data_IF_635489481118
#
_entry.id   IF_635489481118
#
_cell.length_a   1.000
_cell.length_b   1.000
_cell.length_c   1.000
_cell.angle_alpha   90.00
_cell.angle_beta   90.00
_cell.angle_gamma   90.00
#
_symmetry.space_group_name_H-M   'P 1'
#
loop_
_entity.id
_entity.type
_entity.pdbx_description
1 polymer ?
#
# COMPACT_ATOMS: atom_id res chain seq x y z
N UNK A 1 -15.01 3.62 -20.65
CA UNK A 1 -15.06 2.04 -20.39
C UNK A 1 -15.00 2.09 -18.56
N UNK A 2 -14.20 2.77 -18.10
CA UNK A 2 -14.71 2.72 -16.47
C UNK A 2 -16.00 3.01 -15.91
N UNK A 3 -17.04 3.48 -16.39
CA UNK A 3 -18.19 3.64 -15.89
C UNK A 3 -19.01 2.05 -16.21
N UNK A 4 -18.65 1.29 -17.17
CA UNK A 4 -19.27 0.08 -17.42
C UNK A 4 -18.81 -0.87 -16.13
N UNK A 5 -18.33 -0.68 -14.97
CA UNK A 5 -18.25 -1.60 -14.24
C UNK A 5 -18.73 -1.01 -12.92
N UNK A 6 -18.98 0.28 -12.78
CA UNK A 6 -19.39 0.92 -11.88
C UNK A 6 -20.75 1.06 -11.83
N UNK A 7 -21.57 0.80 -12.79
CA UNK A 7 -23.05 1.11 -13.13
C UNK A 7 -23.92 -0.17 -13.29
N UNK A 8 -23.36 -1.51 -13.08
CA UNK A 8 -24.20 -2.56 -13.48
C UNK A 8 -25.27 -2.90 -12.57
N UNK A 9 -26.15 -1.68 -12.86
CA UNK A 9 -27.81 -2.11 -12.18
C UNK A 9 -28.60 -2.99 -13.07
N UNK A 10 -28.04 -3.63 -14.27
CA UNK A 10 -28.46 -4.83 -14.92
C UNK A 10 -27.21 -5.95 -14.93
N UNK A 11 -28.04 -6.78 -14.24
CA UNK A 11 -26.87 -8.44 -13.59
C UNK A 11 -26.33 -9.01 -15.04
N UNK A 12 -24.97 -8.66 -15.95
CA UNK A 12 -24.40 -9.27 -16.88
C UNK A 12 -23.50 -10.59 -16.22
N UNK A 13 -22.65 -9.90 -15.12
CA UNK A 13 -22.07 -10.43 -14.38
C UNK A 13 -21.70 -10.48 -12.99
N UNK A 14 -21.94 -11.42 -12.15
CA UNK A 14 -22.10 -11.52 -11.06
C UNK A 14 -20.79 -12.57 -10.72
N UNK A 15 -19.92 -11.71 -10.23
CA UNK A 15 -18.84 -12.55 -9.13
C UNK A 15 -19.18 -13.12 -7.83
N UNK A 16 -19.36 -14.63 -7.36
CA UNK A 16 -19.31 -15.02 -6.59
C UNK A 16 -17.98 -15.36 -5.66
N UNK A 17 -18.07 -15.57 -4.52
CA UNK A 17 -17.26 -16.54 -3.78
C UNK A 17 -18.18 -16.80 -2.36
N UNK A 18 -17.64 -18.89 -2.63
CA UNK A 18 -18.65 -19.02 -2.18
C UNK A 18 -20.22 -19.07 -1.94
N UNK A 19 -20.60 -19.06 -3.23
CA UNK A 19 -22.25 -18.92 -3.32
C UNK A 19 -22.41 -17.51 -2.48
N UNK A 20 -21.28 -16.42 -2.54
CA UNK A 20 -21.87 -14.73 -2.08
C UNK A 20 -21.44 -14.30 -2.92
N UNK A 21 -22.73 -13.14 -3.30
CA UNK A 21 -21.91 -11.99 -4.22
C UNK A 21 -20.79 -11.35 -3.59
N UNK A 22 -19.93 -10.58 -4.66
CA UNK A 22 -18.69 -10.60 -4.42
C UNK A 22 -18.59 -9.39 -5.33
N UNK A 23 -18.24 -8.07 -4.22
CA UNK A 23 -18.32 -6.71 -4.34
C UNK A 23 -17.20 -6.34 -4.90
N UNK A 24 -16.77 -6.41 -6.72
CA UNK A 24 -15.84 -5.86 -7.59
C UNK A 24 -15.39 -4.55 -7.09
N UNK A 25 -16.26 -2.99 -6.62
CA UNK A 25 -15.86 -2.23 -6.29
C UNK A 25 -14.50 -2.42 -4.85
N UNK A 26 -15.02 -2.98 -3.95
CA UNK A 26 -14.12 -3.34 -2.50
C UNK A 26 -13.00 -4.57 -3.01
N UNK A 27 -13.00 -5.56 -3.38
CA UNK A 27 -12.34 -6.49 -3.62
C UNK A 27 -11.52 -6.21 -5.09
N UNK A 28 -11.92 -5.93 -6.30
CA UNK A 28 -11.41 -6.48 -7.33
C UNK A 28 -10.37 -5.32 -7.60
N UNK A 29 -9.84 -5.32 -8.60
CA UNK A 29 -9.23 -4.29 -9.24
C UNK A 29 -8.87 -4.60 -10.96
N UNK A 30 -9.47 -3.36 -11.64
CA UNK A 30 -9.46 -2.89 -13.12
C UNK A 30 -8.30 -2.48 -13.46
N UNK A 31 -7.12 -3.09 -14.14
CA UNK A 31 -6.04 -2.37 -14.97
C UNK A 31 -6.11 -2.63 -16.46
N UNK A 32 -6.56 -1.30 -16.88
CA UNK A 32 -6.02 -1.20 -17.98
C UNK A 32 -5.15 -0.75 -18.71
N UNK A 33 -4.06 -0.48 -17.99
CA UNK A 33 -2.85 -0.70 -18.69
C UNK A 33 -1.74 -0.75 -17.55
N UNK A 34 -1.00 -2.45 -18.07
CA UNK A 34 -0.17 -2.44 -17.02
C UNK A 34 1.09 -1.98 -16.55
N UNK A 35 1.66 -1.01 -17.92
CA UNK A 35 2.78 -0.44 -17.99
C UNK A 35 3.31 0.85 -16.54
N UNK A 36 1.78 1.36 -16.23
CA UNK A 36 1.44 2.42 -15.46
C UNK A 36 0.79 1.81 -14.12
N UNK A 37 1.18 0.93 -13.63
CA UNK A 37 0.90 0.61 -12.09
C UNK A 37 2.18 1.25 -11.59
N UNK A 38 1.56 1.06 -10.22
CA UNK A 38 2.27 2.34 -8.80
C UNK A 38 2.47 1.83 -7.81
N UNK A 39 3.63 0.95 -7.29
CA UNK A 39 3.95 0.63 -6.52
C UNK A 39 3.64 1.10 -4.94
N UNK A 40 3.95 2.68 -5.17
CA UNK A 40 4.27 3.67 -4.34
C UNK A 40 2.90 4.89 -4.15
N UNK A 41 1.60 3.93 -4.96
CA UNK A 41 0.71 4.85 -5.46
C UNK A 41 0.51 5.15 -3.55
N UNK A 42 -0.53 6.65 -2.93
CA UNK A 42 -0.95 6.64 -2.12
C UNK A 42 -1.90 6.06 -1.24
N UNK A 43 -2.57 5.02 -1.99
CA UNK A 43 -3.16 4.26 -1.60
C UNK A 43 -2.54 2.88 -0.84
N UNK A 44 -1.24 2.50 -1.65
CA UNK A 44 -0.61 1.15 -1.08
C UNK A 44 0.52 1.81 -0.07
N UNK A 45 0.95 3.18 -0.48
CA UNK A 45 1.38 3.76 0.95
C UNK A 45 0.81 3.90 2.02
N UNK A 46 -0.35 4.55 2.20
CA UNK A 46 -1.50 4.20 3.32
C UNK A 46 -1.30 2.98 4.03
N UNK A 47 -1.43 2.16 3.20
CA UNK A 47 -1.70 0.35 4.25
C UNK A 47 -0.41 0.31 4.53
N UNK A 48 0.86 0.75 3.54
CA UNK A 48 2.46 0.09 4.01
C UNK A 48 2.45 1.14 5.78
N UNK A 49 1.80 2.33 6.05
CA UNK A 49 2.34 3.22 6.70
C UNK A 49 1.98 2.15 7.84
N UNK A 50 0.49 2.10 7.92
CA UNK A 50 -0.71 1.66 9.14
C UNK A 50 0.17 0.27 9.42
N UNK A 51 0.64 -0.48 8.55
CA UNK A 51 1.32 -1.70 8.42
C UNK A 51 2.34 -1.92 9.84
N UNK A 52 3.22 -0.53 9.37
CA UNK A 52 4.66 -0.36 9.87
C UNK A 52 4.18 0.04 11.29
N UNK A 53 3.03 0.82 11.72
CA UNK A 53 2.57 1.61 12.75
C UNK A 53 2.44 0.08 13.62
N UNK A 54 1.70 -0.73 13.38
CA UNK A 54 1.39 -1.29 14.37
C UNK A 54 1.93 -2.47 14.41
N UNK A 55 3.37 -3.07 13.44
CA UNK A 55 4.47 -4.05 13.53
C UNK A 55 5.08 -3.28 14.80
N UNK A 56 5.42 -1.80 14.60
CA UNK A 56 6.05 -0.76 15.41
C UNK A 56 5.55 -1.30 16.99
N UNK A 57 4.46 -0.75 17.16
CA UNK A 57 3.71 -1.25 18.46
C UNK A 57 3.48 -2.69 18.92
N UNK A 58 3.20 -3.35 18.32
CA UNK A 58 3.37 -4.55 18.97
C UNK A 58 4.99 -5.68 18.87
N UNK A 59 5.56 -5.40 17.63
CA UNK A 59 6.81 -6.15 17.92
C UNK A 59 8.12 -5.38 18.15
N UNK A 60 8.17 -4.26 17.89
CA UNK A 60 9.02 -3.11 18.93
C UNK A 60 8.85 -2.12 19.43
N UNK A 61 7.99 -2.46 20.16
CA UNK A 61 7.42 -1.47 21.74
C UNK A 61 8.29 -0.76 22.53
N UNK A 62 9.53 -1.55 22.96
CA UNK A 62 10.47 -1.18 23.47
C UNK A 62 11.59 -0.26 23.04
N UNK A 63 11.84 -0.45 21.17
CA UNK A 63 12.77 0.54 20.67
C UNK A 63 11.68 1.79 20.16
N UNK A 64 10.48 1.54 20.09
CA UNK A 64 9.85 2.59 20.00
C UNK A 64 9.30 3.44 21.07
N UNK A 65 9.22 3.12 22.39
CA UNK A 65 9.57 3.59 23.57
C UNK A 65 10.84 4.56 23.57
N UNK A 66 11.84 3.91 23.45
CA UNK A 66 13.15 4.42 23.14
C UNK A 66 13.47 5.88 22.45
N UNK A 67 13.04 5.80 21.14
CA UNK A 67 12.61 6.70 20.05
C UNK A 67 12.21 8.37 20.36
N UNK A 68 10.93 7.84 21.37
CA UNK A 68 9.67 8.79 21.90
C UNK A 68 10.47 8.92 22.86
N UNK A 69 11.28 8.85 23.60
CA UNK A 69 11.91 9.40 24.76
C UNK A 69 13.11 10.52 24.00
N UNK A 70 14.07 9.71 23.30
CA UNK A 70 14.77 10.35 22.51
C UNK A 70 14.93 11.90 21.97
N UNK A 71 13.19 11.80 21.52
CA UNK A 71 12.56 12.81 20.59
C UNK A 71 12.00 14.19 22.01
N UNK A 72 11.47 13.43 22.72
CA UNK A 72 11.03 14.20 24.41
C UNK A 72 12.53 14.98 24.74
N UNK A 73 13.45 13.87 25.18
CA UNK A 73 14.72 14.56 25.44
C UNK A 73 15.07 15.69 24.54
N UNK A 74 15.03 15.88 23.31
CA UNK A 74 15.80 17.08 22.32
C UNK A 74 14.80 18.37 22.41
N UNK A 75 13.08 17.88 22.42
CA UNK A 75 12.54 18.86 22.70
C UNK A 75 12.64 19.61 23.85
N UNK A 76 13.38 19.11 24.95
CA UNK A 76 13.44 19.64 26.04
C UNK A 76 14.48 20.63 25.95
N UNK A 77 15.70 19.71 25.15
CA UNK A 77 16.68 20.94 25.15
C UNK A 77 16.84 22.09 24.40
N UNK A 78 15.67 21.77 23.09
CA UNK A 78 15.42 22.84 22.31
C UNK A 78 14.69 24.24 23.02
N UNK A 79 14.00 23.52 23.83
CA UNK A 79 13.39 24.52 24.63
C UNK A 79 13.88 25.33 25.32
N UNK A 80 15.00 24.53 26.31
CA UNK A 80 16.07 25.61 27.42
C UNK A 80 16.28 26.90 26.50
N UNK A 81 16.83 26.64 24.95
CA UNK A 81 17.75 27.32 24.46
C UNK A 81 16.66 28.33 23.53
N UNK A 82 15.26 28.54 23.52
CA UNK A 82 14.33 29.25 23.00
C UNK A 82 14.46 30.56 23.72
N UNK A 83 14.83 31.68 23.20
CA UNK A 83 14.82 32.96 24.26
C UNK A 83 13.37 33.40 24.79
N UNK A 84 11.76 32.74 23.95
CA UNK A 84 10.83 33.04 24.33
C UNK A 84 9.68 31.63 24.91
N UNK A 85 8.86 32.09 25.86
CA UNK A 85 8.26 30.84 26.27
C UNK A 85 7.41 29.88 25.32
N UNK A 86 7.99 28.96 24.76
CA UNK A 86 7.69 27.59 24.26
C UNK A 86 7.10 26.19 24.71
N UNK A 87 5.98 26.04 23.81
CA UNK A 87 5.44 25.06 24.63
C UNK A 87 5.62 23.71 23.27
N UNK A 88 5.55 22.37 23.32
CA UNK A 88 5.97 21.60 22.64
C UNK A 88 4.91 20.53 22.96
N UNK A 89 4.10 19.70 21.94
CA UNK A 89 3.36 18.70 22.40
C UNK A 89 4.16 17.05 23.01
N UNK A 90 4.42 16.56 24.52
CA UNK A 90 4.31 15.02 24.49
C UNK A 90 4.02 14.13 24.03
N UNK A 91 3.44 14.18 23.28
CA UNK A 91 2.65 13.09 22.93
C UNK A 91 3.09 12.70 21.57
N UNK A 92 4.32 11.93 21.13
CA UNK A 92 4.73 11.78 20.45
C UNK A 92 3.79 10.35 19.25
N UNK A 93 3.17 10.87 18.55
CA UNK A 93 2.64 9.73 18.24
C UNK A 93 3.46 9.14 16.87
N UNK A 94 2.78 7.51 17.34
CA UNK A 94 3.95 6.60 16.30
C UNK A 94 3.64 6.62 14.84
N UNK A 95 2.46 7.01 14.32
CA UNK A 95 2.35 7.13 13.28
C UNK A 95 3.02 8.46 12.55
N UNK A 96 3.56 9.65 13.28
CA UNK A 96 4.37 10.54 13.19
C UNK A 96 5.33 9.89 12.47
N UNK A 97 6.61 9.36 13.18
CA UNK A 97 7.64 8.86 13.31
C UNK A 97 7.29 8.23 12.08
N UNK A 98 6.55 7.14 11.69
CA UNK A 98 6.53 6.17 10.63
C UNK A 98 6.59 6.90 9.79
N UNK A 99 5.71 8.00 9.14
CA UNK A 99 5.70 9.00 8.07
C UNK A 99 6.84 9.45 8.05
N UNK A 100 7.71 10.07 9.26
CA UNK A 100 8.93 10.62 8.94
C UNK A 100 10.00 9.82 8.27
N UNK A 101 10.26 8.57 8.52
CA UNK A 101 10.61 7.20 8.16
C UNK A 101 10.96 7.15 6.68
N UNK A 102 9.77 7.26 6.13
CA UNK A 102 9.25 7.82 5.18
C UNK A 102 9.52 5.98 3.55
N UNK A 103 9.00 4.93 4.29
CA UNK A 103 8.67 3.58 3.77
C UNK A 103 8.23 3.93 2.55
N UNK A 104 9.05 3.17 1.27
CA UNK A 104 8.62 3.10 0.37
C UNK A 104 8.49 1.46 -0.46
N UNK A 105 8.11 0.99 -1.24
CA UNK A 105 8.18 -0.16 -1.99
C UNK A 105 9.55 0.13 -2.86
N UNK A 106 10.72 -0.58 -2.88
CA UNK A 106 11.53 -0.76 -3.89
C UNK A 106 10.80 -0.60 -5.27
N UNK A 107 11.04 0.08 -6.01
CA UNK A 107 11.22 0.07 -7.77
C UNK A 107 12.22 -0.25 -8.70
N UNK A 108 13.02 -0.76 -7.54
CA UNK A 108 14.40 -1.81 -8.45
C UNK A 108 13.97 -3.57 -8.79
N UNK A 109 13.21 -3.03 -10.31
CA UNK A 109 12.63 -4.43 -10.79
C UNK A 109 13.97 -4.32 -12.33
N UNK A 110 13.71 -5.29 -12.52
CA UNK A 110 14.66 -5.87 -13.88
C UNK A 110 13.93 -5.81 -15.07
N UNK A 111 13.00 -5.64 -14.65
CA UNK A 111 12.20 -6.20 -16.14
C UNK A 111 10.04 -5.60 -15.98
N UNK A 112 9.42 -5.17 -16.93
CA UNK A 112 8.19 -4.67 -16.64
C UNK A 112 7.15 -5.71 -16.17
N UNK A 113 7.65 -6.98 -16.61
CA UNK A 113 6.74 -8.06 -15.72
C UNK A 113 7.21 -8.24 -14.05
N UNK A 114 8.38 -8.24 -13.43
CA UNK A 114 8.78 -8.15 -12.32
C UNK A 114 7.99 -7.37 -11.62
N UNK A 115 7.80 -5.77 -12.42
CA UNK A 115 6.98 -4.97 -11.43
C UNK A 115 5.78 -5.44 -11.56
N UNK A 116 5.17 -5.55 -12.32
CA UNK A 116 4.23 -6.30 -12.62
C UNK A 116 3.21 -6.69 -11.53
N UNK A 117 4.14 -8.17 -11.70
CA UNK A 117 3.95 -9.62 -10.45
C UNK A 117 4.25 -8.76 -9.26
N UNK A 118 5.23 -8.12 -8.80
CA UNK A 118 5.22 -7.22 -7.54
C UNK A 118 3.95 -6.44 -7.05
N UNK A 119 3.27 -5.70 -7.99
CA UNK A 119 2.24 -4.67 -7.72
C UNK A 119 1.19 -5.36 -7.04
N UNK A 120 0.95 -6.43 -8.18
CA UNK A 120 -0.52 -7.08 -8.02
C UNK A 120 -0.08 -7.95 -6.77
N UNK A 121 1.06 -8.26 -6.05
CA UNK A 121 1.26 -9.22 -4.88
C UNK A 121 1.04 -8.24 -3.72
N UNK A 122 1.35 -7.04 -3.85
CA UNK A 122 1.26 -5.83 -2.79
C UNK A 122 -0.15 -5.76 -2.69
N UNK A 123 -0.61 -5.54 -3.87
CA UNK A 123 -2.19 -5.22 -3.70
C UNK A 123 -2.89 -6.74 -3.02
N UNK A 124 -2.58 -7.69 -3.48
CA UNK A 124 -3.22 -8.64 -3.01
C UNK A 124 -2.92 -8.75 -1.62
N UNK A 125 -1.97 -8.49 -1.01
CA UNK A 125 -1.56 -8.35 0.48
C UNK A 125 -2.06 -6.95 1.19
N UNK A 126 -1.66 -6.11 0.42
CA UNK A 126 -1.86 -5.03 1.58
C UNK A 126 -3.77 -4.00 1.17
N UNK A 127 -3.63 -4.00 0.16
CA UNK A 127 -5.35 -3.79 -0.33
C UNK A 127 -6.47 -4.68 -0.40
N UNK A 128 -6.56 -5.80 -0.09
CA UNK A 128 -6.92 -7.37 -0.16
C UNK A 128 -7.84 -7.49 -1.31
N UNK A 129 -7.06 -7.06 -2.26
CA UNK A 129 -7.28 -7.81 -3.54
C UNK A 129 -7.70 -8.68 -3.90
N UNK A 130 -8.81 -9.23 -4.54
CA UNK A 130 -9.13 -10.91 -4.80
C UNK A 130 -9.30 -11.24 -6.02
N UNK A 131 -9.75 -10.16 -6.80
CA UNK A 131 -10.09 -10.22 -8.43
C UNK A 131 -9.13 -9.36 -9.00
N UNK A 132 -8.16 -9.82 -10.00
CA UNK A 132 -7.74 -8.19 -11.08
C UNK A 132 -8.21 -8.93 -11.89
N UNK A 133 -8.60 -8.01 -12.87
CA UNK A 133 -9.36 -7.62 -14.37
C UNK A 133 -8.16 -6.75 -15.33
N UNK A 134 -7.48 -7.65 -15.92
CA UNK A 134 -6.29 -6.61 -16.39
C UNK A 134 -6.43 -6.95 -17.98
N UNK A 135 -7.09 -5.41 -18.34
CA UNK A 135 -7.32 -4.93 -20.07
C UNK A 135 -5.52 -5.47 -20.93
N UNK A 136 -5.81 -5.91 -22.28
CA UNK A 136 -5.21 -5.29 -22.98
C UNK A 136 -3.63 -5.85 -22.46
N UNK A 137 -3.12 -6.88 -22.33
CA UNK A 137 -2.17 -7.52 -21.56
C UNK A 137 -1.57 -8.11 -22.24
N UNK A 138 -1.72 -8.81 -24.04
CA UNK A 138 -1.16 -9.59 -24.84
C UNK A 138 -0.45 -8.14 -25.59
N UNK A 139 -0.48 -6.92 -25.23
CA UNK A 139 0.03 -5.70 -25.87
C UNK A 139 1.90 -5.78 -25.35
N UNK A 140 1.91 -5.87 -24.03
CA UNK A 140 2.70 -5.71 -23.24
C UNK A 140 3.43 -7.08 -22.65
N UNK A 141 2.78 -8.27 -22.70
CA UNK A 141 3.44 -9.22 -22.41
C UNK A 141 3.41 -9.93 -23.55
N UNK A 142 3.89 -11.37 -23.88
CA UNK A 142 4.37 -12.31 -24.57
C UNK A 142 3.76 -13.27 -23.54
N UNK A 143 3.42 -14.68 -24.75
CA UNK A 143 2.28 -15.92 -24.24
C UNK A 143 3.70 -15.91 -22.82
N UNK A 144 4.94 -16.50 -23.02
CA UNK A 144 5.62 -16.95 -22.35
C UNK A 144 5.74 -15.88 -21.24
N UNK A 145 5.72 -14.91 -21.25
CA UNK A 145 6.05 -14.08 -19.47
C UNK A 145 4.18 -13.96 -19.10
N UNK A 146 2.88 -14.47 -19.67
CA UNK A 146 2.07 -14.15 -19.36
C UNK A 146 1.73 -15.38 -18.69
N UNK A 147 2.37 -16.69 -18.95
CA UNK A 147 2.80 -18.08 -18.44
C UNK A 147 3.20 -18.01 -17.15
N UNK A 148 4.53 -17.09 -17.00
CA UNK A 148 5.11 -17.01 -16.12
C UNK A 148 4.52 -16.07 -14.67
N UNK A 149 3.45 -15.02 -15.14
CA UNK A 149 3.10 -14.53 -14.55
C UNK A 149 1.61 -15.29 -13.27
N UNK A 150 0.98 -15.89 -14.26
CA UNK A 150 0.54 -16.58 -13.75
C UNK A 150 1.00 -18.17 -13.06
N UNK A 151 2.24 -18.03 -12.93
CA UNK A 151 2.55 -18.92 -12.16
C UNK A 151 3.28 -17.94 -10.83
N UNK A 152 3.78 -17.27 -10.68
CA UNK A 152 3.88 -16.77 -9.77
C UNK A 152 2.92 -15.70 -8.91
N UNK A 153 1.69 -15.68 -9.14
CA UNK A 153 0.62 -15.44 -8.56
C UNK A 153 -0.26 -16.57 -7.77
#
# INVERSE_FOLDING_TARGET
MSSFLNSCEEDYFVFSEDFKPFEFSKDGCFISEPIFVDMNSRKLLGKLDGYMQQTANDEFAEDTTEVKAAIARLADKLKAFCDFDCEYSDETDTSAIIKLMGFRFSAESSSLLECFVNYLKLSAKYLKTKVFVVANICLYFSPDEISELLKAL
#
